data_IF_989218570107
#
_entry.id   IF_989218570107
#
_cell.length_a   1.000
_cell.length_b   1.000
_cell.length_c   1.000
_cell.angle_alpha   90.00
_cell.angle_beta   90.00
_cell.angle_gamma   90.00
#
_symmetry.space_group_name_H-M   'P 1'
#
loop_
_entity.id
_entity.type
_entity.pdbx_description
1 polymer ?
#
# COMPACT_ATOMS: atom_id res chain seq x y z
N UNK A 1 31.02 -37.35 -18.81
CA UNK A 1 29.88 -36.58 -19.16
C UNK A 1 28.40 -37.26 -18.43
N UNK A 2 28.35 -35.95 -17.53
CA UNK A 2 26.91 -36.14 -16.64
C UNK A 2 26.25 -34.27 -16.74
N UNK A 3 25.43 -34.93 -16.97
CA UNK A 3 24.32 -33.19 -17.26
C UNK A 3 23.77 -32.46 -16.11
N UNK A 4 24.33 -31.34 -16.25
CA UNK A 4 23.96 -30.54 -15.60
C UNK A 4 22.62 -30.07 -14.87
N UNK A 5 21.65 -30.93 -14.41
CA UNK A 5 20.18 -30.73 -14.16
C UNK A 5 19.73 -29.17 -14.22
N UNK A 6 18.63 -28.58 -14.80
CA UNK A 6 18.04 -27.60 -14.62
C UNK A 6 17.57 -26.78 -13.71
N UNK A 7 18.26 -26.25 -13.31
CA UNK A 7 17.63 -24.44 -12.13
C UNK A 7 16.17 -24.89 -12.10
N UNK A 8 15.57 -25.57 -11.34
CA UNK A 8 14.31 -25.18 -11.10
C UNK A 8 13.98 -23.54 -10.27
N UNK A 9 13.61 -22.79 -11.02
CA UNK A 9 13.61 -21.50 -10.70
C UNK A 9 12.08 -21.49 -9.87
N UNK A 10 12.24 -21.77 -8.63
CA UNK A 10 10.72 -21.91 -7.32
C UNK A 10 10.36 -20.15 -8.26
N UNK A 11 8.80 -20.09 -8.75
CA UNK A 11 8.33 -18.92 -9.12
C UNK A 11 7.91 -18.70 -7.68
N UNK A 12 8.58 -17.57 -6.96
CA UNK A 12 7.60 -17.08 -5.80
C UNK A 12 6.80 -16.18 -6.19
N UNK A 13 5.77 -16.79 -5.70
CA UNK A 13 4.26 -16.29 -6.08
C UNK A 13 4.22 -15.23 -4.87
N UNK A 14 3.47 -14.05 -5.40
CA UNK A 14 3.50 -12.60 -4.38
C UNK A 14 1.91 -13.36 -3.37
N UNK A 15 2.20 -12.97 -2.32
CA UNK A 15 0.61 -13.54 -1.73
C UNK A 15 -0.07 -12.18 -1.46
N UNK A 16 -1.47 -12.37 -1.30
CA UNK A 16 -2.38 -11.69 -0.79
C UNK A 16 -2.36 -12.10 1.03
N UNK A 17 -2.10 -11.34 1.90
CA UNK A 17 -1.64 -11.67 3.06
C UNK A 17 -2.88 -11.14 3.46
N UNK A 18 -4.20 -11.91 4.21
CA UNK A 18 -5.58 -11.82 4.67
C UNK A 18 -4.50 -11.72 6.19
N UNK A 19 -4.99 -10.16 6.85
CA UNK A 19 -4.63 -10.11 8.14
C UNK A 19 -6.04 -10.16 9.15
N UNK A 20 -5.41 -11.11 9.88
CA UNK A 20 -6.24 -11.36 10.78
C UNK A 20 -5.84 -10.45 12.29
N UNK A 21 -6.91 -9.47 12.22
CA UNK A 21 -6.79 -8.55 13.50
C UNK A 21 -6.74 -8.85 14.75
N UNK A 22 -6.01 -8.87 15.88
CA UNK A 22 -5.57 -9.03 16.97
C UNK A 22 -7.06 -8.54 18.25
N UNK A 23 -7.04 -7.80 17.46
CA UNK A 23 -8.12 -6.53 18.49
C UNK A 23 -9.61 -6.55 17.30
N UNK A 24 -10.23 -6.94 17.28
CA UNK A 24 -11.38 -6.62 15.99
C UNK A 24 -12.19 -5.06 16.43
N UNK A 25 -12.22 -4.88 17.75
CA UNK A 25 -12.55 -3.43 17.72
C UNK A 25 -11.43 -2.27 17.36
N UNK A 26 -10.16 -2.62 17.62
CA UNK A 26 -9.12 -1.70 16.98
C UNK A 26 -8.67 -1.62 15.23
N UNK A 27 -9.52 -3.20 14.88
CA UNK A 27 -8.99 -3.37 13.35
C UNK A 27 -7.50 -2.80 13.16
N UNK A 28 -6.74 -4.10 14.17
CA UNK A 28 -4.99 -3.51 13.65
C UNK A 28 -4.45 -5.11 14.45
N UNK A 29 -3.78 -5.26 13.53
CA UNK A 29 -2.29 -6.17 14.01
C UNK A 29 -1.15 -5.57 14.07
N UNK A 30 -0.58 -5.78 15.04
CA UNK A 30 0.56 -5.62 15.69
C UNK A 30 1.50 -6.47 16.20
N UNK A 31 2.95 -6.63 15.88
CA UNK A 31 3.52 -8.30 16.11
C UNK A 31 5.20 -7.68 16.29
N UNK A 32 6.36 -7.80 17.12
CA UNK A 32 7.78 -8.35 16.99
C UNK A 32 8.12 -9.46 15.78
N UNK A 33 8.87 -9.15 14.96
CA UNK A 33 9.96 -9.98 14.54
C UNK A 33 11.60 -9.92 15.11
N UNK A 34 11.93 -11.43 15.49
CA UNK A 34 13.22 -11.87 16.57
C UNK A 34 13.83 -12.78 15.66
N UNK A 35 14.99 -12.38 15.03
CA UNK A 35 15.53 -13.33 14.59
C UNK A 35 16.98 -13.48 14.60
N UNK A 36 17.55 -14.64 15.34
CA UNK A 36 18.89 -14.73 16.18
C UNK A 36 19.87 -15.16 15.40
N UNK A 37 19.76 -15.66 14.02
CA UNK A 37 20.75 -16.53 13.43
C UNK A 37 19.98 -16.23 11.81
N UNK A 38 20.79 -16.63 11.00
CA UNK A 38 20.44 -16.80 9.30
C UNK A 38 19.34 -18.25 9.38
N UNK A 39 18.20 -17.95 9.59
CA UNK A 39 17.28 -19.45 9.80
C UNK A 39 16.98 -19.36 7.98
N UNK A 40 17.59 -19.77 7.31
CA UNK A 40 17.23 -20.06 6.08
C UNK A 40 15.98 -20.17 5.33
N UNK A 41 15.45 -20.83 6.54
CA UNK A 41 13.86 -21.44 6.30
C UNK A 41 12.83 -21.14 6.21
N UNK A 42 12.78 -19.54 7.13
CA UNK A 42 11.85 -18.57 6.43
C UNK A 42 11.93 -17.86 4.94
N UNK A 43 11.54 -18.61 4.00
CA UNK A 43 11.58 -18.18 2.11
C UNK A 43 10.17 -17.11 2.39
N UNK A 44 9.25 -17.05 3.50
CA UNK A 44 7.79 -16.76 3.54
C UNK A 44 8.50 -15.41 3.81
N UNK A 45 9.37 -14.36 4.26
CA UNK A 45 9.68 -13.25 4.50
C UNK A 45 10.64 -12.87 3.31
N UNK A 46 10.64 -13.27 2.88
CA UNK A 46 11.26 -12.78 1.01
C UNK A 46 9.98 -13.05 0.17
N UNK A 47 9.17 -13.47 0.29
CA UNK A 47 8.40 -13.08 -0.77
C UNK A 47 7.42 -12.01 -0.49
N UNK A 48 7.26 -11.19 -2.47
CA UNK A 48 6.38 -10.18 -2.31
C UNK A 48 4.86 -10.50 -2.19
N UNK A 49 4.51 -9.38 -1.18
CA UNK A 49 3.38 -9.55 -0.63
C UNK A 49 2.39 -8.08 -0.75
N UNK A 50 1.10 -7.83 -0.53
CA UNK A 50 0.60 -7.42 -0.61
C UNK A 50 -0.54 -7.26 0.85
N UNK A 51 -1.44 -6.11 1.15
CA UNK A 51 -2.85 -6.57 2.28
C UNK A 51 -3.56 -5.00 2.23
N UNK A 52 -4.60 -5.25 2.06
CA UNK A 52 -5.59 -3.72 2.47
C UNK A 52 -5.18 -2.86 3.37
N UNK A 53 -4.72 -3.43 4.32
CA UNK A 53 -4.05 -2.61 5.79
C UNK A 53 -3.01 -1.43 5.06
N UNK A 54 -2.94 -0.48 6.06
CA UNK A 54 -1.61 0.39 5.62
C UNK A 54 -0.59 -0.59 6.53
N UNK A 55 0.40 -0.50 6.46
CA UNK A 55 1.67 -1.40 7.50
C UNK A 55 3.25 -0.05 7.49
N UNK A 56 3.12 -0.19 9.16
CA UNK A 56 4.48 0.51 9.58
C UNK A 56 5.07 -0.13 10.13
N UNK A 57 6.66 -0.07 9.89
CA UNK A 57 7.50 -0.47 10.23
C UNK A 57 8.46 0.00 11.82
N UNK A 58 8.53 -0.46 12.28
CA UNK A 58 9.59 0.48 13.14
C UNK A 58 11.06 -0.67 13.91
N UNK A 59 12.29 -0.42 13.51
CA UNK A 59 13.06 -0.48 13.76
C UNK A 59 13.59 -0.90 15.03
N UNK A 60 13.89 -1.82 15.86
CA UNK A 60 14.76 -1.94 17.07
C UNK A 60 16.60 -1.99 17.09
N UNK A 61 16.60 -3.44 16.34
CA UNK A 61 18.28 -4.11 16.26
C UNK A 61 18.19 -4.41 15.29
N UNK A 62 19.45 -4.56 14.86
CA UNK A 62 20.02 -4.95 13.16
C UNK A 62 19.52 -3.94 12.06
N UNK A 63 19.81 -4.56 10.76
CA UNK A 63 19.45 -3.97 9.23
C UNK A 63 18.39 -5.12 8.75
N UNK A 64 17.09 -3.68 8.47
CA UNK A 64 16.07 -5.17 6.91
C UNK A 64 16.07 -4.17 5.71
N UNK A 65 16.34 -5.09 5.07
CA UNK A 65 16.39 -4.34 3.24
C UNK A 65 14.78 -4.68 3.48
N UNK A 66 14.31 -3.54 2.15
CA UNK A 66 12.88 -3.36 2.11
C UNK A 66 12.98 -2.98 0.57
N UNK A 67 12.15 -3.77 -0.10
CA UNK A 67 11.65 -3.95 -1.36
C UNK A 67 10.21 -3.26 -1.84
N UNK A 68 9.78 -2.54 -2.44
CA UNK A 68 8.68 -2.42 -2.88
C UNK A 68 8.57 -1.35 -4.34
N UNK A 69 8.14 -1.78 -5.46
CA UNK A 69 8.16 -1.93 -7.15
C UNK A 69 10.06 -1.36 -7.29
N UNK A 70 10.05 -0.70 -7.49
CA UNK A 70 11.90 -0.01 -8.10
C UNK A 70 12.17 0.46 -7.14
N UNK A 71 12.36 0.51 -5.68
CA UNK A 71 12.82 0.75 -4.73
C UNK A 71 13.35 0.14 -3.71
N UNK A 72 14.44 -0.10 -3.37
CA UNK A 72 15.42 -1.07 -2.67
C UNK A 72 16.09 0.03 -1.40
N UNK A 73 15.44 -0.41 -0.38
CA UNK A 73 16.00 1.09 0.65
C UNK A 73 16.27 -0.15 1.95
N UNK A 74 17.41 0.06 3.02
CA UNK A 74 18.21 -0.84 4.10
C UNK A 74 17.31 0.28 5.25
N UNK A 75 16.97 0.06 6.06
CA UNK A 75 16.85 0.25 7.24
C UNK A 75 17.29 -0.24 8.05
N UNK A 76 17.65 0.46 9.67
CA UNK A 76 18.54 0.71 10.78
C UNK A 76 17.76 1.28 11.73
N UNK A 77 18.55 0.70 12.97
CA UNK A 77 17.54 0.88 14.61
C UNK A 77 17.28 2.61 14.19
N UNK A 78 15.91 2.83 14.92
CA UNK A 78 15.41 3.89 15.20
C UNK A 78 14.15 4.39 13.81
N UNK A 79 15.16 3.67 12.87
CA UNK A 79 14.18 3.59 11.23
C UNK A 79 12.79 3.21 11.64
N UNK A 80 11.67 4.03 10.69
CA UNK A 80 10.76 3.64 10.39
C UNK A 80 10.04 3.82 8.59
N UNK A 81 9.27 3.19 8.47
CA UNK A 81 8.33 2.49 7.11
C UNK A 81 7.10 2.71 7.15
N UNK A 82 6.71 3.26 6.37
CA UNK A 82 5.22 2.93 5.46
C UNK A 82 4.70 2.19 4.75
N UNK A 83 4.35 1.42 4.17
CA UNK A 83 3.54 0.54 3.07
C UNK A 83 2.40 1.29 2.95
N UNK A 84 1.81 1.56 2.04
CA UNK A 84 0.33 2.12 1.62
C UNK A 84 -0.21 0.86 1.65
N UNK A 85 -1.87 0.89 1.67
CA UNK A 85 -2.92 0.29 1.33
C UNK A 85 -2.78 -0.85 0.18
N UNK A 86 -2.35 -1.81 0.13
CA UNK A 86 -2.95 -2.80 -1.08
C UNK A 86 -1.17 -2.35 -1.76
N UNK A 87 -0.29 -1.98 -1.05
CA UNK A 87 1.30 -1.53 -2.06
C UNK A 87 1.86 -3.19 -2.21
N UNK A 88 2.38 -3.40 -3.15
CA UNK A 88 3.38 -4.83 -3.11
C UNK A 88 4.49 -4.33 -2.69
N UNK A 89 5.03 -5.01 -1.79
CA UNK A 89 6.11 -4.84 -1.23
C UNK A 89 6.75 -6.62 -0.47
N UNK A 90 8.24 -6.26 0.27
CA UNK A 90 8.98 -7.41 0.59
C UNK A 90 9.95 -6.63 1.72
N UNK A 91 10.22 -7.94 2.20
CA UNK A 91 11.16 -7.68 3.87
C UNK A 91 12.40 -8.86 3.34
N UNK A 92 13.55 -8.69 3.60
CA UNK A 92 14.57 -9.66 3.98
C UNK A 92 15.39 -9.18 4.83
N UNK A 93 15.88 -9.96 5.87
CA UNK A 93 17.22 -9.62 6.80
C UNK A 93 18.46 -9.53 6.18
N UNK A 94 19.34 -8.30 6.22
CA UNK A 94 20.85 -8.09 6.03
C UNK A 94 21.47 -9.18 6.65
N UNK A 95 22.82 -9.00 6.52
CA UNK A 95 24.05 -9.93 6.81
C UNK A 95 24.21 -9.88 8.88
N UNK A 96 22.85 -9.59 9.95
CA UNK A 96 23.37 -8.90 10.60
C UNK A 96 22.85 -9.87 11.26
N UNK A 97 23.84 -10.29 12.77
CA UNK A 97 23.53 -11.60 13.27
C UNK A 97 22.14 -11.64 13.98
N UNK A 98 21.54 -10.24 14.49
CA UNK A 98 20.31 -10.16 14.79
C UNK A 98 19.54 -9.09 14.29
N UNK A 99 18.10 -9.57 13.98
CA UNK A 99 17.43 -8.49 13.74
C UNK A 99 16.01 -8.48 14.57
N UNK A 100 15.72 -7.17 14.99
CA UNK A 100 14.57 -7.10 15.58
C UNK A 100 13.56 -5.71 14.91
N UNK A 101 12.53 -5.80 14.70
CA UNK A 101 11.36 -5.08 14.22
C UNK A 101 10.09 -5.58 14.17
N UNK A 102 9.18 -4.18 14.65
CA UNK A 102 7.62 -3.88 14.75
C UNK A 102 6.84 -4.05 13.55
N UNK A 103 6.13 -4.85 12.90
CA UNK A 103 5.41 -4.58 12.05
C UNK A 103 4.09 -4.66 12.96
N UNK A 104 3.28 -3.22 11.99
CA UNK A 104 1.74 -2.81 12.57
C UNK A 104 0.67 -2.62 11.28
N UNK A 105 0.27 -3.35 11.15
CA UNK A 105 -0.60 -3.45 9.93
C UNK A 105 -2.08 -2.75 10.61
N UNK A 106 -2.89 -1.93 9.91
CA UNK A 106 -4.10 -1.42 10.51
C UNK A 106 -5.02 -0.93 8.83
N UNK A 107 -6.43 -1.20 9.19
CA UNK A 107 -6.87 -0.18 8.67
C UNK A 107 -7.51 1.24 9.17
N UNK A 108 -6.80 1.94 8.60
CA UNK A 108 -7.22 3.32 9.23
C UNK A 108 -8.46 4.23 8.97
N UNK A 109 -8.93 3.42 8.30
CA UNK A 109 -10.53 4.18 7.90
C UNK A 109 -11.43 3.77 9.09
N UNK A 110 -11.49 2.42 9.88
CA UNK A 110 -12.06 2.32 11.09
C UNK A 110 -11.66 3.21 11.89
N UNK A 111 -10.16 3.67 12.34
CA UNK A 111 -10.38 4.95 12.90
C UNK A 111 -10.66 6.27 13.09
N UNK A 112 -11.89 6.50 12.20
CA UNK A 112 -12.41 7.78 11.87
C UNK A 112 -13.61 7.79 13.09
N UNK A 113 -13.52 9.08 13.62
CA UNK A 113 -14.23 9.67 14.51
C UNK A 113 -14.88 10.67 14.10
N UNK A 114 -15.81 11.71 15.05
CA UNK A 114 -16.02 12.70 14.59
C UNK A 114 -15.17 13.87 15.13
N UNK A 115 -13.93 13.79 15.32
CA UNK A 115 -12.74 14.75 15.78
C UNK A 115 -11.84 14.45 13.93
N UNK A 116 -11.94 13.11 13.86
CA UNK A 116 -11.27 13.07 12.74
C UNK A 116 -11.55 12.61 11.26
N UNK A 117 -12.56 12.39 11.22
CA UNK A 117 -13.95 12.54 9.80
C UNK A 117 -13.61 13.92 9.18
N UNK A 118 -13.32 14.95 9.12
CA UNK A 118 -12.41 15.65 8.16
C UNK A 118 -11.54 15.81 7.46
N UNK A 119 -10.22 14.63 8.03
CA UNK A 119 -9.12 14.19 7.19
C UNK A 119 -9.12 12.62 6.74
N UNK A 120 -10.78 12.37 6.83
CA UNK A 120 -10.81 10.93 6.24
C UNK A 120 -10.27 10.78 5.03
N UNK A 121 -10.27 11.61 4.10
CA UNK A 121 -9.65 11.47 3.00
C UNK A 121 -8.45 11.76 2.38
N UNK A 122 -7.63 12.39 3.12
CA UNK A 122 -6.08 12.51 3.36
C UNK A 122 -4.92 11.22 3.08
N UNK A 123 -6.33 10.20 3.95
CA UNK A 123 -5.71 8.68 4.40
C UNK A 123 -6.61 7.95 3.71
N UNK A 124 -7.85 8.51 3.13
CA UNK A 124 -8.23 7.22 2.05
C UNK A 124 -7.35 6.78 0.85
N UNK A 125 -6.50 7.20 0.66
CA UNK A 125 -5.27 6.30 -0.43
C UNK A 125 -5.53 6.45 -1.69
N UNK A 126 -7.01 7.30 -2.32
CA UNK A 126 -7.88 7.12 -3.14
C UNK A 126 -7.04 7.70 -4.60
N UNK A 127 -5.48 8.43 -3.99
CA UNK A 127 -5.09 9.45 -5.29
C UNK A 127 -3.94 8.67 -5.51
N UNK A 128 -2.97 8.37 -4.31
CA UNK A 128 -1.65 7.98 -3.74
C UNK A 128 -1.73 7.36 -2.52
N UNK A 129 -0.89 6.60 -2.80
CA UNK A 129 -0.62 5.47 -1.52
C UNK A 129 -0.15 6.42 -0.90
N UNK A 130 -0.15 5.97 0.83
CA UNK A 130 0.10 6.54 1.83
C UNK A 130 2.02 6.48 2.10
N UNK A 131 2.31 5.14 1.45
CA UNK A 131 4.35 5.49 1.33
C UNK A 131 4.71 6.53 0.88
N UNK A 132 4.03 7.40 -0.04
CA UNK A 132 4.93 8.96 -0.38
C UNK A 132 5.59 9.77 0.41
N UNK A 133 4.53 8.93 1.86
CA UNK A 133 4.69 9.90 2.90
C UNK A 133 6.19 9.59 3.80
N UNK A 134 6.88 8.71 3.36
CA UNK A 134 8.51 8.26 3.71
C UNK A 134 9.26 9.48 3.59
N UNK A 135 9.19 10.38 3.39
CA UNK A 135 10.02 11.78 3.20
C UNK A 135 10.06 12.19 4.40
N UNK A 136 8.97 12.05 4.82
CA UNK A 136 9.25 13.34 6.52
C UNK A 136 10.35 12.56 7.05
N UNK A 137 10.24 11.36 6.91
CA UNK A 137 11.40 10.54 8.15
C UNK A 137 12.28 10.50 7.33
N UNK A 138 12.88 10.72 6.04
CA UNK A 138 14.41 11.23 5.69
C UNK A 138 14.81 12.59 5.79
N UNK A 139 13.78 13.43 5.79
CA UNK A 139 14.22 14.60 6.24
C UNK A 139 14.20 15.28 7.41
N UNK A 140 13.46 14.29 8.71
CA UNK A 140 13.41 14.36 9.48
C UNK A 140 13.25 13.92 10.94
N UNK A 141 14.27 13.68 11.65
CA UNK A 141 15.30 12.76 12.54
C UNK A 141 14.41 12.57 13.99
N UNK A 142 13.95 14.08 13.92
CA UNK A 142 12.73 14.75 15.14
C UNK A 142 11.38 13.87 15.03
N UNK A 143 10.75 13.88 13.90
CA UNK A 143 9.75 13.26 13.52
C UNK A 143 9.74 11.86 13.57
N UNK A 144 10.82 11.27 13.25
CA UNK A 144 11.05 9.86 12.52
C UNK A 144 11.18 9.12 13.87
N UNK A 145 11.73 9.88 15.03
CA UNK A 145 11.74 9.69 16.47
C UNK A 145 10.55 9.18 17.25
N UNK A 146 9.97 10.16 16.98
CA UNK A 146 8.51 10.58 17.68
C UNK A 146 7.72 9.26 17.14
N UNK A 147 7.73 9.30 15.85
CA UNK A 147 6.70 8.21 14.91
C UNK A 147 7.25 6.68 15.61
N UNK A 148 8.60 6.77 15.30
CA UNK A 148 8.94 5.16 16.08
C UNK A 148 8.55 4.51 17.72
N UNK A 149 8.71 5.82 18.26
CA UNK A 149 8.26 6.00 19.69
C UNK A 149 6.88 5.72 19.93
N UNK A 150 6.12 6.00 18.61
CA UNK A 150 4.46 6.08 18.90
C UNK A 150 4.37 4.44 18.81
N UNK A 151 4.66 4.27 17.70
CA UNK A 151 4.50 2.51 17.10
C UNK A 151 5.12 1.53 18.67
N UNK A 152 6.65 1.95 18.75
CA UNK A 152 6.78 1.18 20.12
C UNK A 152 5.83 1.08 21.28
N UNK A 153 5.46 2.36 21.48
CA UNK A 153 4.24 2.16 22.87
C UNK A 153 3.17 1.41 22.45
N UNK A 154 2.71 1.65 21.17
CA UNK A 154 0.93 0.82 21.16
C UNK A 154 1.49 -0.89 20.84
N UNK A 155 2.96 -1.12 20.52
CA UNK A 155 3.35 -2.38 20.71
C UNK A 155 2.62 -2.89 22.27
N UNK A 156 3.67 -2.09 22.93
CA UNK A 156 4.14 -2.67 23.98
C UNK A 156 2.18 -2.19 24.87
N UNK A 157 1.37 -1.39 24.71
CA UNK A 157 -0.34 -1.35 25.03
C UNK A 157 -1.08 -2.75 24.51
N UNK A 158 -0.31 -2.76 23.64
CA UNK A 158 -0.87 -4.32 23.16
C UNK A 158 -0.76 -5.65 23.76
N UNK A 159 0.49 -5.56 24.37
CA UNK A 159 0.95 -7.06 24.78
C UNK A 159 0.44 -6.67 26.27
N UNK A 160 0.68 -5.05 27.12
CA UNK A 160 0.34 -5.20 28.57
C UNK A 160 -1.16 -5.22 29.00
N UNK A 161 -2.73 -4.88 27.96
CA UNK A 161 -3.78 -4.82 27.96
C UNK A 161 -3.78 -4.43 29.16
N UNK A 162 -3.86 -3.72 29.99
CA UNK A 162 -3.62 -2.55 30.67
C UNK A 162 -5.21 -2.13 30.82
N UNK A 163 -6.02 -2.07 31.87
CA UNK A 163 -7.57 -1.02 31.86
C UNK A 163 -7.31 -0.01 30.82
N UNK A 164 -8.16 0.00 29.98
CA UNK A 164 -7.87 1.40 28.47
C UNK A 164 -6.79 1.22 27.69
N UNK A 165 -6.52 0.29 27.89
CA UNK A 165 -5.67 -0.04 26.28
C UNK A 165 -6.24 0.74 25.19
N UNK A 166 -7.31 0.10 24.80
CA UNK A 166 -7.81 0.84 23.14
C UNK A 166 -7.66 2.02 23.40
N UNK A 167 -8.48 2.94 24.42
CA UNK A 167 -8.17 3.98 24.17
C UNK A 167 -6.86 4.79 24.49
N UNK A 168 -5.97 3.96 24.94
CA UNK A 168 -4.35 4.49 24.64
C UNK A 168 -3.77 4.08 23.26
N UNK A 169 -4.23 3.37 22.18
CA UNK A 169 -4.13 2.78 21.47
C UNK A 169 -4.54 3.52 20.10
N UNK A 170 -5.48 3.75 20.64
CA UNK A 170 -6.11 5.06 19.54
C UNK A 170 -6.26 6.31 19.69
N UNK A 171 -5.68 6.84 21.06
CA UNK A 171 -5.53 7.80 20.96
C UNK A 171 -3.58 8.08 20.37
N UNK A 172 -2.86 7.11 20.14
CA UNK A 172 -1.53 6.88 19.91
C UNK A 172 -1.55 6.86 18.29
N UNK A 173 -2.74 6.42 17.81
CA UNK A 173 -2.81 5.98 16.19
C UNK A 173 -3.12 7.59 15.78
N UNK A 174 -4.13 8.33 16.90
CA UNK A 174 -4.48 9.98 16.33
C UNK A 174 -3.52 10.61 16.05
N UNK A 175 -2.71 10.59 17.23
CA UNK A 175 -1.07 11.23 17.02
C UNK A 175 -0.14 10.72 15.73
N UNK A 176 -0.25 9.82 15.70
CA UNK A 176 0.40 9.31 14.29
C UNK A 176 -0.09 10.33 13.14
N UNK A 177 -1.39 9.72 12.76
CA UNK A 177 -2.43 10.70 11.64
C UNK A 177 -1.87 11.96 11.80
N UNK A 178 -1.77 12.91 13.25
CA UNK A 178 -1.67 13.95 13.16
C UNK A 178 -0.44 14.60 12.82
N UNK A 179 0.54 13.72 13.44
CA UNK A 179 2.08 13.84 13.19
C UNK A 179 2.41 14.26 11.12
N UNK A 180 1.45 13.26 10.44
CA UNK A 180 1.95 13.17 9.15
C UNK A 180 1.27 14.23 8.29
N UNK A 181 -0.14 14.72 8.94
CA UNK A 181 -0.34 15.81 8.63
C UNK A 181 -0.34 16.99 8.84
N UNK A 182 0.78 17.09 9.99
CA UNK A 182 1.75 18.91 10.13
C UNK A 182 2.97 18.96 9.47
N UNK A 183 3.27 17.25 9.13
CA UNK A 183 4.81 17.84 8.52
C UNK A 183 4.95 17.12 7.10
N UNK A 184 3.74 17.14 6.47
CA UNK A 184 3.54 17.07 4.98
C UNK A 184 3.32 18.75 4.44
N UNK A 185 5.01 19.25 4.44
CA UNK A 185 5.80 19.95 3.71
C UNK A 185 5.21 19.98 2.22
N UNK A 186 4.89 18.97 1.74
CA UNK A 186 4.54 19.24 -0.04
C UNK A 186 3.22 18.18 -0.37
N UNK A 187 2.54 19.18 0.84
CA UNK A 187 1.43 18.89 0.43
C UNK A 187 0.36 17.81 -0.36
N UNK A 188 1.04 16.43 0.26
CA UNK A 188 0.87 15.37 -0.74
C UNK A 188 -0.97 14.82 0.65
N UNK A 189 -0.92 15.04 1.52
CA UNK A 189 -1.96 15.02 1.96
C UNK A 189 -3.21 16.26 2.14
N UNK A 190 -3.27 16.95 1.12
CA UNK A 190 -3.47 18.31 1.29
C UNK A 190 -5.06 17.96 1.52
N UNK A 191 -5.89 19.54 2.09
CA UNK A 191 -7.17 19.32 2.81
C UNK A 191 -8.38 20.02 1.83
N UNK A 192 -7.57 20.99 0.89
CA UNK A 192 -8.41 21.85 -0.06
C UNK A 192 -9.30 20.77 -1.35
N UNK A 193 -9.78 19.77 -1.03
CA UNK A 193 -10.80 18.76 -1.97
C UNK A 193 -11.52 18.50 -1.40
N UNK A 194 -11.61 18.68 -0.06
CA UNK A 194 -12.12 17.31 0.71
C UNK A 194 -14.12 17.08 0.02
N UNK A 195 -14.40 18.28 0.00
CA UNK A 195 -15.92 17.93 0.02
C UNK A 195 -16.24 17.87 -2.11
N UNK A 196 -15.37 18.27 -2.44
CA UNK A 196 -15.47 17.49 -3.80
C UNK A 196 -14.99 16.24 -3.92
N UNK A 197 -13.98 15.78 -3.04
CA UNK A 197 -13.62 14.06 -3.06
C UNK A 197 -14.54 13.64 -2.50
N UNK A 198 -15.79 13.93 -1.31
CA UNK A 198 -16.29 13.05 -1.22
C UNK A 198 -17.27 13.00 -1.80
N UNK A 199 -17.78 14.02 -2.67
CA UNK A 199 -19.28 14.29 -3.70
C UNK A 199 -18.78 12.81 -4.84
N UNK A 200 -17.21 12.46 -5.25
CA UNK A 200 -17.09 11.85 -5.71
C UNK A 200 -16.99 10.48 -5.34
N UNK A 201 -17.41 9.72 -4.25
CA UNK A 201 -16.99 8.69 -3.26
C UNK A 201 -18.23 7.62 -4.23
N UNK A 202 -19.40 8.04 -4.64
CA UNK A 202 -20.22 6.90 -5.02
C UNK A 202 -19.49 6.55 -7.03
N UNK A 203 -18.88 7.60 -7.56
CA UNK A 203 -17.94 6.51 -8.35
C UNK A 203 -16.82 6.19 -7.99
N UNK A 204 -16.34 6.44 -7.21
CA UNK A 204 -14.79 6.02 -7.13
C UNK A 204 -15.18 4.38 -6.55
N UNK A 205 -16.33 4.16 -5.87
CA UNK A 205 -16.87 2.89 -5.26
C UNK A 205 -17.19 2.32 -6.54
N UNK A 206 -17.85 2.86 -7.57
CA UNK A 206 -18.43 2.26 -8.61
C UNK A 206 -17.47 1.74 -9.36
N UNK A 207 -16.28 2.67 -9.66
CA UNK A 207 -14.91 2.05 -10.62
C UNK A 207 -14.60 0.76 -9.87
N UNK A 208 -14.42 0.76 -8.63
CA UNK A 208 -13.65 -0.11 -7.74
C UNK A 208 -14.26 -1.83 -7.83
N UNK A 209 -15.87 -1.59 -8.19
CA UNK A 209 -16.85 -2.38 -8.15
C UNK A 209 -16.66 -3.37 -9.24
N UNK A 210 -16.44 -2.37 -10.09
CA UNK A 210 -16.76 -2.89 -11.79
C UNK A 210 -15.54 -2.99 -12.55
N UNK A 211 -14.23 -2.62 -12.09
CA UNK A 211 -12.97 -2.60 -13.01
C UNK A 211 -12.83 -3.70 -14.19
N UNK A 212 -12.95 -4.46 -13.78
CA UNK A 212 -13.73 -5.96 -15.37
C UNK A 212 -14.46 -5.86 -16.07
N UNK A 213 -15.51 -4.86 -16.14
CA UNK A 213 -16.53 -4.55 -16.53
C UNK A 213 -16.19 -3.17 -17.71
N UNK A 214 -17.34 -2.61 -18.17
CA UNK A 214 -17.17 -1.50 -19.02
C UNK A 214 -17.58 -0.75 -18.24
N UNK A 215 -17.38 0.50 -17.81
CA UNK A 215 -17.23 1.54 -17.64
C UNK A 215 -17.63 2.51 -17.98
N UNK A 216 -18.02 3.67 -18.07
CA UNK A 216 -18.72 4.56 -19.08
C UNK A 216 -18.88 5.91 -17.92
N UNK A 217 -18.61 7.09 -19.02
CA UNK A 217 -18.84 8.47 -18.40
C UNK A 217 -20.25 8.92 -17.66
N UNK A 218 -21.11 8.23 -18.68
CA UNK A 218 -22.46 8.44 -18.27
C UNK A 218 -23.11 7.69 -17.19
N UNK A 219 -22.73 6.95 -16.87
CA UNK A 219 -23.08 6.35 -15.49
C UNK A 219 -22.11 6.56 -14.91
N UNK A 220 -21.15 7.08 -14.53
CA UNK A 220 -20.36 8.00 -13.37
C UNK A 220 -21.38 9.27 -13.35
N UNK A 221 -21.42 9.79 -14.49
CA UNK A 221 -22.43 11.10 -14.37
C UNK A 221 -23.64 11.41 -13.70
N UNK A 222 -24.63 9.85 -13.60
CA UNK A 222 -25.67 9.60 -12.96
C UNK A 222 -25.68 9.47 -11.88
N UNK A 223 -24.32 8.38 -11.29
CA UNK A 223 -24.33 8.59 -9.77
C UNK A 223 -24.14 9.46 -8.94
N UNK A 224 -23.38 11.14 -9.99
CA UNK A 224 -23.65 12.57 -9.12
C UNK A 224 -24.84 12.99 -9.20
N UNK A 225 -25.89 12.98 -10.20
CA UNK A 225 -26.46 13.60 -10.93
C UNK A 225 -26.17 14.77 -11.76
N UNK A 226 -25.37 15.21 -12.26
CA UNK A 226 -23.78 15.85 -13.36
C UNK A 226 -24.45 15.41 -14.74
N UNK A 227 -24.36 16.74 -15.54
CA UNK A 227 -23.86 16.55 -16.75
C UNK A 227 -22.57 16.09 -17.17
N UNK A 228 -22.68 16.06 -18.03
CA UNK A 228 -21.02 15.14 -19.17
C UNK A 228 -20.17 16.03 -18.46
N UNK A 229 -20.15 17.48 -19.21
CA UNK A 229 -19.41 18.34 -19.29
C UNK A 229 -19.00 19.17 -17.45
N UNK A 230 -20.02 19.09 -17.02
CA UNK A 230 -19.62 19.21 -15.51
C UNK A 230 -18.98 17.99 -14.57
N UNK A 231 -19.08 17.36 -14.86
CA UNK A 231 -18.46 15.35 -14.27
C UNK A 231 -17.07 15.75 -14.74
N UNK A 232 -17.08 15.60 -16.08
CA UNK A 232 -15.54 15.51 -16.83
C UNK A 232 -14.49 16.49 -15.76
N UNK A 233 -15.04 18.20 -16.33
CA UNK A 233 -14.19 18.96 -15.19
C UNK A 233 -14.15 18.90 -14.16
N UNK A 234 -15.45 18.98 -13.09
CA UNK A 234 -15.14 18.39 -11.77
C UNK A 234 -14.18 17.25 -10.93
N UNK A 235 -14.43 15.99 -11.97
CA UNK A 235 -13.64 15.11 -11.91
C UNK A 235 -11.67 15.34 -12.26
N UNK A 236 -11.68 15.88 -13.14
CA UNK A 236 -10.21 16.14 -13.26
C UNK A 236 -9.61 17.20 -12.35
N UNK A 237 -10.71 18.32 -11.94
CA UNK A 237 -9.73 19.37 -10.85
C UNK A 237 -9.49 18.38 -9.50
N UNK A 238 -10.86 17.72 -9.12
CA UNK A 238 -11.30 17.21 -7.61
C UNK A 238 -9.74 15.87 -7.86
N UNK A 239 -9.40 15.17 -9.08
CA UNK A 239 -8.71 13.74 -8.93
C UNK A 239 -7.32 14.10 -9.62
N UNK A 240 -7.01 15.07 -10.16
CA UNK A 240 -5.78 15.85 -10.91
C UNK A 240 -5.50 15.10 -12.09
N UNK A 241 -6.39 14.07 -12.47
CA UNK A 241 -6.65 13.48 -13.84
C UNK A 241 -7.97 12.93 -14.38
N UNK A 242 -7.65 12.70 -15.89
CA UNK A 242 -9.23 12.54 -16.60
C UNK A 242 -9.75 11.10 -15.70
N UNK A 243 -11.02 11.15 -15.87
CA UNK A 243 -12.00 9.62 -15.44
C UNK A 243 -11.03 8.59 -16.26
N UNK A 244 -11.30 8.72 -17.31
CA UNK A 244 -10.38 7.76 -18.55
C UNK A 244 -9.06 7.15 -17.41
N UNK A 245 -8.07 7.77 -18.06
CA UNK A 245 -7.03 7.91 -16.94
C UNK A 245 -7.04 7.30 -15.76
N UNK A 246 -7.61 7.96 -15.12
CA UNK A 246 -7.86 7.45 -13.75
C UNK A 246 -8.68 5.78 -13.50
N UNK A 247 -9.28 5.51 -14.29
CA UNK A 247 -9.84 3.86 -14.96
C UNK A 247 -8.77 3.58 -15.03
N UNK A 248 -8.24 3.33 -15.77
CA UNK A 248 -7.31 2.96 -16.70
C UNK A 248 -6.10 2.84 -15.49
N UNK A 249 -6.13 3.82 -14.94
CA UNK A 249 -4.57 3.81 -13.72
C UNK A 249 -4.93 2.75 -12.80
N UNK A 250 -6.06 2.44 -12.26
CA UNK A 250 -7.00 1.37 -11.20
C UNK A 250 -6.57 -0.03 -11.94
N UNK A 251 -7.25 -0.20 -12.95
CA UNK A 251 -6.67 -1.26 -13.99
C UNK A 251 -5.38 -1.86 -14.03
N UNK A 252 -4.54 -0.57 -14.21
CA UNK A 252 -2.73 -1.33 -14.90
C UNK A 252 -2.49 -1.73 -12.99
N UNK A 253 -2.93 -1.06 -12.30
CA UNK A 253 -2.25 -0.92 -10.85
C UNK A 253 -3.19 -2.66 -10.55
N UNK A 254 -4.36 -3.28 -11.08
CA UNK A 254 -4.59 -4.70 -10.69
C UNK A 254 -4.32 -5.68 -11.58
N UNK A 255 -3.91 -5.03 -12.52
CA UNK A 255 -2.70 -5.77 -13.49
C UNK A 255 -1.73 -6.36 -12.96
N UNK A 256 -0.79 -5.33 -12.45
CA UNK A 256 0.60 -5.67 -11.79
C UNK A 256 0.76 -6.44 -10.61
N UNK A 257 -0.53 -6.22 -9.64
CA UNK A 257 -0.75 -7.36 -8.96
C UNK A 257 -1.30 -8.73 -9.59
N UNK A 258 -1.83 -8.90 -10.17
CA UNK A 258 -1.98 -10.19 -11.35
C UNK A 258 -1.04 -10.81 -11.99
N UNK A 259 -0.40 -9.89 -12.17
CA UNK A 259 0.80 -10.67 -13.17
C UNK A 259 2.28 -10.94 -11.63
N UNK A 260 2.31 -10.74 -10.77
CA UNK A 260 2.87 -11.29 -9.81
C UNK A 260 2.26 -12.78 -9.02
N UNK A 261 1.08 -12.43 -8.82
CA UNK A 261 0.24 -13.43 -7.85
C UNK A 261 -0.43 -13.99 -8.35
N UNK A 262 -0.58 -14.37 -9.71
CA UNK A 262 -1.36 -15.38 -10.17
C UNK A 262 -0.77 -16.28 -11.81
N UNK A 263 -0.85 -17.28 -11.84
CA UNK A 263 -0.06 -17.70 -13.20
C UNK A 263 -0.76 -17.63 -14.21
N UNK A 264 -1.90 -17.03 -14.29
CA UNK A 264 -2.28 -16.02 -15.79
C UNK A 264 -1.31 -15.93 -16.83
N UNK A 265 -1.81 -15.72 -18.02
CA UNK A 265 -1.65 -15.52 -18.96
C UNK A 265 -1.50 -14.07 -18.99
N UNK A 266 -0.90 -13.52 -19.84
CA UNK A 266 -0.85 -11.83 -20.12
C UNK A 266 -1.87 -11.40 -20.53
N UNK A 267 -2.54 -12.32 -21.49
CA UNK A 267 -3.70 -11.38 -22.55
C UNK A 267 -4.62 -11.95 -21.45
N UNK A 268 -5.11 -13.04 -20.58
CA UNK A 268 -6.21 -13.11 -19.61
C UNK A 268 -6.04 -11.84 -18.35
N UNK A 269 -4.58 -11.61 -17.89
CA UNK A 269 -4.67 -10.93 -17.19
C UNK A 269 -5.20 -9.43 -17.72
N UNK A 270 -5.25 -9.27 -19.37
CA UNK A 270 -5.66 -8.19 -19.74
C UNK A 270 -7.34 -7.87 -19.92
N UNK A 271 -8.25 -8.97 -20.10
CA UNK A 271 -8.99 -9.48 -20.00
C UNK A 271 -9.76 -9.07 -18.67
N UNK A 272 -9.11 -9.82 -17.61
CA UNK A 272 -9.34 -9.57 -15.90
C UNK A 272 -9.68 -8.43 -15.73
N UNK A 273 -8.65 -7.33 -15.99
CA UNK A 273 -8.90 -6.17 -15.81
C UNK A 273 -9.58 -5.15 -16.67
N UNK A 274 -10.19 -5.64 -17.80
CA UNK A 274 -11.65 -4.90 -18.15
C UNK A 274 -10.32 -4.31 -19.22
N UNK A 275 -9.71 -4.82 -20.03
CA UNK A 275 -8.82 -4.26 -20.72
C UNK A 275 -7.79 -5.22 -22.29
N UNK A 276 -8.56 -5.70 -22.90
CA UNK A 276 -9.26 -6.93 -23.63
C UNK A 276 -8.10 -6.83 -25.39
N UNK A 277 -8.13 -5.50 -25.48
CA UNK A 277 -7.42 -4.98 -26.20
C UNK A 277 -5.74 -4.99 -26.11
N UNK A 278 -5.02 -5.84 -26.26
CA UNK A 278 -3.76 -6.34 -25.95
C UNK A 278 -2.97 -5.28 -26.76
N UNK A 279 -3.10 -4.30 -27.72
CA UNK A 279 -1.73 -3.22 -27.95
C UNK A 279 -2.24 -2.38 -27.03
N UNK A 280 -3.66 -1.99 -26.62
CA UNK A 280 -3.88 -0.66 -25.73
C UNK A 280 -3.33 -1.21 -24.70
N UNK A 281 -3.57 -2.77 -23.97
CA UNK A 281 -2.82 -2.95 -22.80
C UNK A 281 -1.92 -2.51 -22.13
N UNK A 282 -0.45 -2.96 -23.33
CA UNK A 282 0.68 -3.19 -23.54
C UNK A 282 1.00 -1.59 -23.58
N UNK A 283 0.46 -0.74 -24.41
CA UNK A 283 0.87 1.33 -24.47
C UNK A 283 0.37 1.34 -23.22
N UNK A 284 -0.83 0.92 -22.23
CA UNK A 284 -1.21 1.57 -21.04
C UNK A 284 -0.29 1.14 -20.03
N UNK A 285 0.59 -0.15 -19.88
CA UNK A 285 1.18 -0.56 -18.83
C UNK A 285 2.28 -0.12 -19.04
N UNK A 286 3.02 -0.03 -20.32
CA UNK A 286 4.61 1.40 -20.50
C UNK A 286 4.43 2.36 -20.07
N UNK A 287 2.83 2.98 -20.14
CA UNK A 287 2.77 4.29 -20.02
C UNK A 287 2.75 4.80 -18.02
N UNK A 288 2.23 3.74 -17.76
CA UNK A 288 2.62 3.50 -16.18
C UNK A 288 3.65 2.67 -15.36
N UNK A 289 4.40 1.85 -16.10
CA UNK A 289 5.13 0.89 -15.39
C UNK A 289 7.01 1.39 -16.00
N UNK A 290 6.92 2.42 -17.20
CA UNK A 290 8.25 2.30 -18.09
C UNK A 290 8.78 0.36 -18.72
N UNK A 291 7.42 0.23 -18.31
CA UNK A 291 8.15 -1.21 -18.68
C UNK A 291 6.96 -1.97 -19.26
N UNK A 292 7.66 -3.22 -20.14
CA UNK A 292 5.95 -4.33 -20.40
C UNK A 292 5.74 -5.05 -19.54
N UNK A 293 4.89 -5.49 -19.79
CA UNK A 293 3.72 -6.88 -18.52
C UNK A 293 4.78 -8.02 -18.38
N UNK A 294 5.91 -8.25 -19.28
CA UNK A 294 6.47 -9.33 -19.48
C UNK A 294 8.30 -8.70 -18.70
N UNK A 295 8.35 -8.02 -19.33
CA UNK A 295 9.50 -7.15 -18.12
C UNK A 295 9.00 -7.35 -16.64
N UNK A 296 8.15 -6.40 -16.61
CA UNK A 296 7.74 -6.37 -15.35
C UNK A 296 7.91 -7.47 -14.30
N UNK A 297 6.83 -8.51 -14.70
CA UNK A 297 6.96 -9.99 -14.61
C UNK A 297 8.29 -10.79 -14.50
N UNK A 298 9.24 -10.47 -15.01
CA UNK A 298 10.52 -11.07 -14.87
C UNK A 298 11.61 -10.46 -13.65
N UNK A 299 11.11 -9.31 -13.96
CA UNK A 299 12.10 -8.52 -12.89
C UNK A 299 11.91 -8.66 -11.56
N UNK A 300 10.35 -8.57 -10.88
CA UNK A 300 9.81 -9.18 -9.71
C UNK A 300 9.99 -10.71 -9.52
N UNK A 301 10.26 -11.20 -10.74
CA UNK A 301 10.67 -12.76 -10.43
C UNK A 301 12.11 -13.00 -10.17
N UNK A 302 13.24 -12.38 -11.01
CA UNK A 302 14.44 -12.59 -10.89
C UNK A 302 15.31 -11.71 -9.55
N UNK A 303 14.60 -10.62 -8.74
CA UNK A 303 15.31 -10.12 -7.46
C UNK A 303 14.35 -10.50 -6.44
N UNK A 304 13.86 -11.89 -6.54
CA UNK A 304 13.00 -12.77 -5.88
C UNK A 304 14.70 -13.80 -5.06
#
# INVERSE_FOLDING_TARGET
>A
MSLVKSNDVQVLEAVNEEVVYQNPLLYLKIWEIYNRTRDTRTLEEHRWHYHKEVELLAIIDGYLGIQSKDHYTVLGPGDVRIFGASQLHRTHQLYTDKLRYIVFQIDLQKHFDQSTMPYLYCFSELTQPLDVMNYIFEENDMIKTEFHTLITKIFTESQSKLNGYEIAISSMIKQIMLLLLRHDTRNLLSYTEKAALHRLQPVLSYIDDNLESKITVEEACSLLNLSYHYFIKYFKKTMGKSFIDYVNYKRIKKAERLLVTSDLSIENIGYDVGIPNMAQFYKLFRRYNNCSPKEFKERMRNEG
#
